data_IF_675441239748
#
_entry.id   IF_675441239748
#
_cell.length_a   1.000
_cell.length_b   1.000
_cell.length_c   1.000
_cell.angle_alpha   90.00
_cell.angle_beta   90.00
_cell.angle_gamma   90.00
#
_symmetry.space_group_name_H-M   'P 1'
#
loop_
_entity.id
_entity.type
_entity.pdbx_description
1 polymer ?
#
# COMPACT_ATOMS: atom_id res chain seq x y z
N UNK A 1 -7.42 -10.09 21.40
CA UNK A 1 -6.20 -9.66 20.49
C UNK A 1 -6.25 -8.90 19.35
N UNK A 2 -6.39 -7.36 19.48
CA UNK A 2 -6.54 -6.21 18.47
C UNK A 2 -5.31 -5.87 17.89
N UNK A 3 -5.09 -6.59 16.69
CA UNK A 3 -4.12 -6.15 15.52
C UNK A 3 -4.01 -4.81 15.61
N UNK A 4 -3.00 -3.72 16.22
CA UNK A 4 -3.12 -2.40 15.75
C UNK A 4 -2.08 -2.44 14.32
N UNK A 5 -3.34 -2.45 13.57
CA UNK A 5 -2.44 -1.90 12.20
C UNK A 5 -3.02 -0.61 11.98
N UNK A 6 -1.72 0.17 12.00
CA UNK A 6 -1.89 1.71 11.72
C UNK A 6 -1.68 2.02 10.62
N UNK A 7 -1.47 1.07 9.67
CA UNK A 7 -0.75 1.83 8.07
C UNK A 7 -1.59 -0.01 7.33
N UNK A 8 -2.59 0.78 6.35
CA UNK A 8 -2.76 -0.45 5.01
C UNK A 8 -2.02 -0.13 3.74
N UNK A 9 -1.59 -1.19 3.48
CA UNK A 9 -0.64 -1.51 2.05
C UNK A 9 -1.81 -1.68 0.71
N UNK A 10 -1.93 -1.21 -0.16
CA UNK A 10 -2.66 -2.03 -1.73
C UNK A 10 -1.68 -1.96 -2.49
N UNK A 11 -1.95 -3.21 -3.44
CA UNK A 11 -0.70 -2.93 -4.78
C UNK A 11 -2.07 -2.78 -5.68
N UNK A 12 -2.37 -2.21 -6.41
CA UNK A 12 -3.06 -1.88 -8.00
C UNK A 12 -2.28 -1.56 -8.88
N UNK A 13 -2.43 -2.50 -10.21
CA UNK A 13 -2.19 -1.75 -11.84
C UNK A 13 -3.17 -1.26 -12.24
N UNK A 14 -4.46 -1.22 -11.57
CA UNK A 14 -5.85 -0.86 -11.60
C UNK A 14 -6.63 0.47 -11.16
N UNK A 15 -7.33 1.31 -11.50
CA UNK A 15 -7.91 2.08 -10.57
C UNK A 15 -7.82 2.90 -9.61
N UNK A 16 -6.15 2.80 -9.44
CA UNK A 16 -5.54 3.64 -8.60
C UNK A 16 -6.37 5.26 -7.94
N UNK A 17 -6.69 6.02 -8.98
CA UNK A 17 -7.96 6.75 -8.43
C UNK A 17 -8.85 6.56 -7.76
N UNK A 18 -9.19 5.49 -7.72
CA UNK A 18 -10.48 4.85 -6.74
C UNK A 18 -9.90 4.84 -5.53
N UNK A 19 -9.07 4.32 -4.96
CA UNK A 19 -8.44 3.83 -4.01
C UNK A 19 -7.86 5.43 -3.43
N UNK A 20 -7.39 6.67 -3.89
CA UNK A 20 -7.34 7.84 -3.60
C UNK A 20 -8.72 8.83 -3.03
N UNK A 21 -9.31 8.24 -3.64
CA UNK A 21 -11.01 9.02 -3.33
C UNK A 21 -11.07 8.51 -1.79
N UNK A 22 -10.94 7.15 -1.42
CA UNK A 22 -11.26 6.24 0.07
C UNK A 22 -9.77 6.62 0.54
N UNK A 23 -9.00 7.62 0.62
CA UNK A 23 -8.03 8.43 1.34
C UNK A 23 -6.86 7.63 1.74
N UNK A 24 -6.20 6.85 0.32
CA UNK A 24 -5.26 6.24 0.26
C UNK A 24 -4.32 6.95 -0.68
N UNK A 25 -3.28 6.86 -0.11
CA UNK A 25 -2.16 8.35 -1.08
C UNK A 25 -0.84 6.88 -1.04
N UNK A 26 -0.42 7.90 -2.72
CA UNK A 26 0.58 6.92 -3.90
C UNK A 26 1.58 7.17 -2.68
N UNK A 27 2.46 6.17 -2.54
CA UNK A 27 3.39 5.47 -1.57
C UNK A 27 4.47 4.35 -2.74
N UNK A 28 5.60 4.73 -2.35
CA UNK A 28 6.81 3.75 -3.50
C UNK A 28 6.95 2.23 -2.92
N UNK A 29 7.72 1.86 -3.22
CA UNK A 29 8.11 0.19 -3.02
C UNK A 29 8.72 0.03 -1.83
N UNK A 30 9.84 1.24 -1.61
CA UNK A 30 11.23 1.78 -0.61
C UNK A 30 9.83 2.11 0.89
N UNK A 31 8.49 2.33 0.68
CA UNK A 31 7.58 2.72 1.95
C UNK A 31 7.52 1.13 2.77
N UNK A 32 7.16 0.11 1.71
CA UNK A 32 6.92 -0.81 2.50
C UNK A 32 7.88 -1.42 3.64
N UNK A 33 7.54 -2.33 4.21
CA UNK A 33 8.11 -3.27 5.42
C UNK A 33 9.32 -4.07 4.78
N UNK A 34 10.50 -4.08 4.92
CA UNK A 34 11.33 -5.15 4.36
C UNK A 34 10.78 -6.31 4.04
N UNK A 35 10.17 -6.81 4.64
CA UNK A 35 9.70 -8.13 4.61
C UNK A 35 8.49 -8.80 3.25
N UNK A 36 7.77 -7.47 3.19
CA UNK A 36 6.56 -7.26 1.93
C UNK A 36 7.53 -6.70 0.67
N UNK A 37 8.42 -5.93 1.03
CA UNK A 37 9.75 -5.66 -0.43
C UNK A 37 10.06 -6.63 -0.73
N UNK A 38 10.83 -7.89 -0.13
CA UNK A 38 11.35 -8.89 -0.88
C UNK A 38 10.40 -9.57 -1.65
N UNK A 39 9.15 -9.31 -0.96
CA UNK A 39 7.98 -10.50 -2.27
C UNK A 39 7.15 -9.89 -2.86
N UNK A 40 7.49 -8.22 -2.91
CA UNK A 40 7.24 -7.71 -4.48
C UNK A 40 7.94 -7.53 -5.44
N UNK A 41 6.82 -8.41 -6.51
CA UNK A 41 7.37 -8.14 -7.71
C UNK A 41 7.39 -6.99 -8.66
N UNK A 42 8.65 -6.61 -8.32
CA UNK A 42 8.83 -5.35 -9.75
C UNK A 42 8.58 -5.19 -11.16
N UNK A 43 8.49 -6.78 -11.41
CA UNK A 43 8.17 -6.85 -12.78
C UNK A 43 6.42 -6.44 -13.62
N UNK A 44 5.93 -6.71 -12.34
CA UNK A 44 4.28 -6.67 -12.39
C UNK A 44 4.00 -5.00 -12.52
N UNK A 45 4.78 -4.26 -12.36
CA UNK A 45 4.83 -2.52 -12.38
C UNK A 45 3.99 -1.44 -11.43
N UNK A 46 3.40 -2.76 -10.34
CA UNK A 46 1.96 -2.48 -9.84
C UNK A 46 2.02 -0.67 -9.23
N UNK A 47 1.64 -0.34 -8.54
CA UNK A 47 1.29 1.24 -7.80
C UNK A 47 1.11 0.62 -6.61
N UNK A 48 2.18 1.04 -5.61
CA UNK A 48 1.93 0.86 -4.29
C UNK A 48 1.27 2.43 -3.70
N UNK A 49 -0.36 1.55 -3.01
CA UNK A 49 -0.69 2.57 -2.34
C UNK A 49 -1.02 2.68 -0.91
N UNK A 50 -0.92 3.48 0.50
CA UNK A 50 -0.50 3.64 1.62
C UNK A 50 -1.63 4.20 2.28
N UNK A 51 -2.84 4.27 2.88
CA UNK A 51 -3.70 4.50 3.84
C UNK A 51 -3.06 4.32 5.48
N UNK A 52 -3.12 5.53 5.77
CA UNK A 52 -3.06 5.65 7.66
C UNK A 52 -4.57 5.38 8.08
N UNK A 53 -4.14 4.20 8.56
CA UNK A 53 -5.78 4.11 9.64
C UNK A 53 -5.22 4.85 10.51
N UNK A 54 -5.74 5.77 11.21
CA UNK A 54 -5.63 6.36 12.49
C UNK A 54 -7.03 5.80 13.19
N UNK A 55 -6.61 5.52 14.81
CA UNK A 55 -7.76 4.91 15.60
C UNK A 55 -8.46 5.81 16.04
#
# INVERSE_FOLDING_TARGET
MEQGLSQLFTLTTRAAHWFRERGFVNSDVKSLPVKRRELYNLQRNSKVLLKPISR
#
